data_IF_806328504133
#
_entry.id   IF_806328504133
#
_cell.length_a   1.000
_cell.length_b   1.000
_cell.length_c   1.000
_cell.angle_alpha   90.00
_cell.angle_beta   90.00
_cell.angle_gamma   90.00
#
_symmetry.space_group_name_H-M   'P 1'
#
loop_
_entity.id
_entity.type
_entity.pdbx_description
1 polymer ?
#
# COMPACT_ATOMS: atom_id res chain seq x y z
N UNK A 1 10.42 4.53 -8.45
CA UNK A 1 10.23 3.13 -8.77
C UNK A 1 10.51 2.11 -7.53
N UNK A 2 9.80 1.24 -7.24
CA UNK A 2 9.80 0.26 -5.99
C UNK A 2 10.84 -0.83 -5.68
N UNK A 3 11.58 -0.42 -4.54
CA UNK A 3 12.81 -1.17 -4.51
C UNK A 3 13.06 -2.55 -3.19
N UNK A 4 13.33 -3.28 -3.16
CA UNK A 4 13.12 -4.01 -2.29
C UNK A 4 13.67 -3.28 -0.90
N UNK A 5 15.19 -2.83 -1.60
CA UNK A 5 15.70 -1.84 -0.46
C UNK A 5 14.54 -0.47 0.37
N UNK A 6 13.53 0.19 -0.39
CA UNK A 6 12.78 1.07 -0.06
C UNK A 6 11.90 0.22 0.67
N UNK A 7 11.11 -0.52 0.37
CA UNK A 7 10.08 -1.94 1.29
C UNK A 7 10.74 -1.99 2.63
N UNK A 8 11.95 -2.78 2.95
CA UNK A 8 13.04 -3.14 4.01
C UNK A 8 13.19 -1.93 4.65
N UNK A 9 13.31 -0.61 4.26
CA UNK A 9 13.33 0.62 5.05
C UNK A 9 12.17 1.20 5.73
N UNK A 10 11.33 1.47 4.83
CA UNK A 10 9.95 1.83 5.39
C UNK A 10 9.13 0.90 6.40
N UNK A 11 9.60 -0.21 6.82
CA UNK A 11 9.28 -1.14 7.21
C UNK A 11 9.87 -1.90 8.48
N UNK A 12 11.09 -1.14 8.15
CA UNK A 12 12.69 -1.47 9.27
C UNK A 12 12.93 -2.38 9.31
N UNK A 13 12.88 -3.37 8.41
CA UNK A 13 14.06 -4.36 8.56
C UNK A 13 13.41 -5.59 7.57
N UNK A 14 14.05 -6.82 7.18
CA UNK A 14 13.75 -8.18 6.21
C UNK A 14 12.59 -8.74 6.98
N UNK A 15 12.67 -8.81 8.18
CA UNK A 15 12.02 -9.90 9.20
C UNK A 15 10.01 -8.96 8.83
N UNK A 16 10.72 -7.83 9.46
CA UNK A 16 9.10 -7.31 9.19
C UNK A 16 8.43 -6.96 8.05
N UNK A 17 9.32 -6.72 6.72
CA UNK A 17 8.61 -6.68 5.72
C UNK A 17 8.23 -8.29 4.89
N UNK A 18 8.81 -9.18 5.90
CA UNK A 18 7.73 -10.53 5.32
C UNK A 18 7.02 -10.95 6.11
N UNK A 19 6.65 -10.65 7.21
CA UNK A 19 5.47 -10.28 8.25
C UNK A 19 4.26 -9.29 7.47
N UNK A 20 4.71 -8.23 7.42
CA UNK A 20 3.98 -7.72 6.47
C UNK A 20 2.88 -8.13 5.33
N UNK A 21 3.69 -8.78 3.99
CA UNK A 21 3.63 -9.23 3.12
C UNK A 21 2.98 -10.76 3.27
N UNK A 22 3.13 -11.04 4.97
CA UNK A 22 3.13 -12.68 4.65
C UNK A 22 3.73 -13.60 3.97
N UNK A 23 4.84 -13.67 3.57
CA UNK A 23 5.99 -13.97 2.88
C UNK A 23 6.79 -14.41 3.51
N UNK A 24 7.71 -15.54 2.78
CA UNK A 24 8.98 -15.95 3.67
C UNK A 24 9.97 -14.84 3.95
N UNK A 25 10.72 -14.89 4.64
CA UNK A 25 11.94 -13.75 4.75
C UNK A 25 13.01 -14.03 3.44
N UNK A 26 12.94 -15.68 3.17
CA UNK A 26 13.60 -15.68 1.28
C UNK A 26 13.06 -15.44 0.68
N UNK A 27 11.84 -14.93 0.40
CA UNK A 27 10.83 -14.48 -0.91
C UNK A 27 11.46 -12.67 -1.25
N UNK A 28 11.50 -12.20 -0.23
CA UNK A 28 11.96 -10.63 0.35
C UNK A 28 13.37 -10.54 -0.56
N UNK A 29 14.19 -11.66 -0.07
CA UNK A 29 15.76 -11.53 -0.40
C UNK A 29 15.62 -12.17 -2.20
N UNK A 30 14.51 -13.60 -2.51
CA UNK A 30 14.61 -13.51 -4.25
C UNK A 30 14.07 -12.53 -4.76
N UNK A 31 13.42 -11.39 -4.32
CA UNK A 31 12.94 -10.09 -5.19
C UNK A 31 13.90 -8.96 -5.45
N UNK A 32 14.83 -9.17 -4.87
CA UNK A 32 16.00 -8.45 -5.11
C UNK A 32 16.72 -9.08 -6.42
N UNK A 33 16.47 -10.35 -6.80
CA UNK A 33 17.19 -10.77 -8.22
C UNK A 33 16.33 -10.88 -9.52
N UNK A 34 14.88 -11.46 -8.67
CA UNK A 34 14.03 -11.64 -9.86
C UNK A 34 13.22 -10.59 -10.03
N UNK A 35 13.18 -9.68 -9.10
CA UNK A 35 11.85 -8.19 -9.47
C UNK A 35 10.70 -8.91 -8.48
N UNK A 36 10.12 -7.50 -7.87
CA UNK A 36 9.19 -7.44 -7.17
C UNK A 36 8.06 -7.55 -7.40
N UNK A 37 6.64 -9.15 -7.53
CA UNK A 37 5.78 -9.24 -8.52
C UNK A 37 4.84 -8.21 -8.06
N UNK A 38 3.75 -8.28 -8.99
CA UNK A 38 3.05 -7.06 -9.29
C UNK A 38 1.78 -7.12 -8.11
N UNK A 39 1.45 -8.23 -7.53
CA UNK A 39 0.65 -8.16 -6.28
C UNK A 39 1.00 -7.16 -4.76
N UNK A 40 2.54 -7.36 -5.01
CA UNK A 40 3.02 -6.48 -3.94
C UNK A 40 3.29 -4.82 -4.14
N UNK A 41 3.15 -4.36 -5.79
CA UNK A 41 3.27 -3.29 -5.94
C UNK A 41 1.92 -2.42 -6.14
N UNK A 42 1.00 -3.55 -6.41
CA UNK A 42 -0.62 -3.44 -5.85
C UNK A 42 -0.72 -2.99 -4.46
N UNK A 43 -0.56 -4.02 -3.13
CA UNK A 43 -0.14 -3.52 -1.99
C UNK A 43 0.22 -2.87 -1.40
N UNK A 44 1.23 -2.09 -2.13
CA UNK A 44 1.79 -1.33 -2.09
C UNK A 44 1.39 0.33 -2.24
N UNK A 45 0.10 0.15 -3.54
CA UNK A 45 -0.78 1.23 -3.83
C UNK A 45 -1.55 1.87 -2.82
N UNK A 46 -2.47 0.37 -1.90
CA UNK A 46 -3.55 0.60 -1.53
C UNK A 46 -2.85 1.19 -0.11
N UNK A 47 -1.83 0.39 0.04
CA UNK A 47 -1.55 0.73 1.85
C UNK A 47 -0.79 2.71 0.97
N UNK A 48 -1.71 3.51 2.55
CA UNK A 48 -0.94 4.70 2.75
C UNK A 48 0.32 4.66 3.54
N UNK A 49 0.94 3.98 3.76
CA UNK A 49 2.49 3.53 4.48
C UNK A 49 3.76 3.91 3.30
N UNK A 50 2.90 3.69 2.20
CA UNK A 50 4.30 3.76 0.92
C UNK A 50 3.33 4.85 0.11
N UNK A 51 5.07 6.00 -0.24
CA UNK A 51 4.89 6.41 -1.41
C UNK A 51 4.61 6.16 -2.67
N UNK A 52 4.04 5.22 -3.22
CA UNK A 52 4.08 4.69 -4.28
C UNK A 52 2.84 4.01 -4.83
N UNK A 53 2.99 4.91 -6.50
CA UNK A 53 2.00 4.65 -7.62
C UNK A 53 1.56 3.29 -8.34
N UNK A 54 1.12 2.34 -8.33
CA UNK A 54 1.42 1.50 -9.23
C UNK A 54 0.95 1.44 -10.03
N UNK A 55 2.13 1.68 -11.55
CA UNK A 55 1.66 1.37 -13.05
C UNK A 55 1.79 0.65 -13.47
N UNK A 56 0.82 -0.06 -13.94
CA UNK A 56 0.25 -1.18 -15.38
C UNK A 56 0.94 -1.15 -16.49
N UNK A 57 1.41 -0.23 -16.64
CA UNK A 57 2.06 -0.05 -17.82
C UNK A 57 3.87 -1.06 -17.85
N UNK A 58 4.48 -0.68 -16.56
CA UNK A 58 5.45 -1.57 -16.15
C UNK A 58 5.12 -3.57 -16.10
N UNK A 59 3.95 -3.71 -16.20
CA UNK A 59 3.86 -4.78 -16.08
C UNK A 59 2.97 -5.42 -17.72
N UNK A 60 3.16 -4.51 -18.47
CA UNK A 60 2.43 -5.20 -19.86
C UNK A 60 1.01 -4.48 -19.22
N UNK A 61 0.25 -4.31 -18.54
CA UNK A 61 -0.93 -4.64 -18.73
C UNK A 61 -1.52 -3.37 -19.39
N UNK A 62 -2.99 -3.31 -19.87
CA UNK A 62 -3.54 -2.53 -20.29
C UNK A 62 -4.13 -1.95 -19.47
N UNK A 63 -4.10 -0.15 -19.00
CA UNK A 63 -4.38 0.25 -17.75
C UNK A 63 -6.45 0.82 -18.13
N UNK A 64 -6.40 0.24 -19.23
CA UNK A 64 -7.73 0.55 -19.73
C UNK A 64 -8.43 -0.67 -19.54
N UNK A 65 -8.10 -2.22 -19.43
CA UNK A 65 -9.05 -3.42 -19.42
C UNK A 65 -8.83 -3.70 -17.48
N UNK A 66 -8.19 -3.49 -16.73
CA UNK A 66 -8.18 -3.44 -14.90
C UNK A 66 -9.28 -2.16 -14.88
N UNK A 67 -10.14 -1.72 -15.30
CA UNK A 67 -11.21 -0.51 -15.19
C UNK A 67 -10.45 0.09 -13.41
N UNK A 68 -9.48 0.08 -13.40
CA UNK A 68 -8.94 0.28 -12.06
C UNK A 68 -9.09 1.70 -11.45
N UNK A 69 -9.77 2.46 -10.95
CA UNK A 69 -9.50 4.13 -10.57
C UNK A 69 -8.81 3.90 -10.25
N UNK A 70 -7.36 4.51 -10.42
CA UNK A 70 -5.98 4.67 -9.32
C UNK A 70 -5.83 6.09 -8.81
N UNK A 71 -7.15 6.45 -8.39
CA UNK A 71 -7.44 7.57 -7.90
C UNK A 71 -7.01 6.49 -6.08
N UNK A 72 -6.24 6.87 -5.92
CA UNK A 72 -5.30 6.74 -4.41
C UNK A 72 -6.56 7.39 -3.79
N UNK A 73 -7.52 6.74 -3.22
CA UNK A 73 -7.71 7.37 -1.82
C UNK A 73 -7.81 8.71 -0.80
N UNK A 74 -7.70 10.01 -1.49
CA UNK A 74 -7.45 11.30 -0.81
C UNK A 74 -8.23 10.98 0.60
N UNK A 75 -7.86 10.80 1.66
CA UNK A 75 -8.80 10.74 2.37
C UNK A 75 -9.17 11.82 2.99
N UNK A 76 -10.96 10.99 2.82
CA UNK A 76 -12.25 11.81 2.83
C UNK A 76 -11.53 12.04 4.12
N UNK A 77 -11.51 13.83 4.68
CA UNK A 77 -11.79 13.90 5.76
C UNK A 77 -13.07 13.85 6.93
N UNK A 78 -13.29 12.66 7.77
CA UNK A 78 -14.02 12.34 7.92
C UNK A 78 -14.38 13.64 9.80
N UNK A 79 -14.79 14.87 9.48
CA UNK A 79 -15.36 15.67 9.99
C UNK A 79 -16.75 14.17 10.99
N UNK A 80 -16.04 13.55 12.36
CA UNK A 80 -17.04 13.29 13.06
C UNK A 80 -17.25 14.78 13.90
N UNK A 81 -18.72 15.04 13.67
CA UNK A 81 -19.36 16.29 14.61
C UNK A 81 -20.13 15.16 15.75
N UNK A 82 -19.21 14.64 16.60
CA UNK A 82 -20.22 14.51 17.71
C UNK A 82 -20.82 15.14 18.31
N UNK A 83 -22.03 15.66 18.32
CA UNK A 83 -22.80 16.47 18.93
C UNK A 83 -23.60 15.53 19.95
N UNK A 84 -22.84 15.15 21.25
CA UNK A 84 -22.94 15.26 22.17
C UNK A 84 -24.02 16.32 22.69
N UNK A 85 -25.12 16.12 22.73
CA UNK A 85 -26.11 17.02 23.44
C UNK A 85 -26.53 16.02 24.77
N UNK A 86 -26.01 16.86 25.27
CA UNK A 86 -26.29 16.18 27.36
C UNK A 86 -26.79 17.34 28.22
N UNK A 87 -27.68 17.80 28.54
CA UNK A 87 -28.04 18.85 29.14
C UNK A 87 -28.68 20.37 28.71
N UNK A 88 -29.92 20.36 29.45
CA UNK A 88 -30.14 20.83 30.54
C UNK A 88 -32.12 20.69 30.91
N UNK A 89 -32.28 19.82 31.76
CA UNK A 89 -34.15 19.81 32.53
C UNK A 89 -33.51 21.32 32.81
N UNK A 90 -34.85 21.87 32.96
CA UNK A 90 -35.38 23.26 33.58
C UNK A 90 -36.75 22.77 33.74
#
# INVERSE_FOLDING_TARGET
MLTVDYLVKTLGGVQKAADFFGVSRTAIYKWRERGIPEEIHFICHCSELFDYTYDPNFFGRDGKALQLVLTKQTTNEVTTNDQTIHSAAA
#
